data_IF_029435234449
#
_entry.id   IF_029435234449
#
_cell.length_a   1.000
_cell.length_b   1.000
_cell.length_c   1.000
_cell.angle_alpha   90.00
_cell.angle_beta   90.00
_cell.angle_gamma   90.00
#
_symmetry.space_group_name_H-M   'P 1'
#
loop_
_entity.id
_entity.type
_entity.pdbx_description
1 polymer ?
#
# COMPACT_ATOMS: atom_id res chain seq x y z
N UNK A 1 -6.40 -6.80 -6.08
CA UNK A 1 -7.35 -6.09 -6.67
C UNK A 1 -7.75 -5.19 -5.64
N UNK A 2 -6.69 -4.28 -5.42
CA UNK A 2 -7.44 -3.08 -4.64
C UNK A 2 -6.60 -1.77 -5.24
N UNK A 3 -7.86 -0.80 -5.66
CA UNK A 3 -6.90 0.16 -6.09
C UNK A 3 -5.86 1.27 -5.53
N UNK A 4 -5.27 1.06 -4.00
CA UNK A 4 -4.67 1.34 -3.64
C UNK A 4 -2.98 1.00 -4.15
N UNK A 5 -3.08 -0.28 -4.81
CA UNK A 5 -2.05 -1.34 -4.47
C UNK A 5 -1.93 -1.66 -6.21
N UNK A 6 -2.80 -1.19 -6.87
CA UNK A 6 -2.44 -1.95 -8.64
C UNK A 6 -1.78 -1.61 -9.19
N UNK A 7 -1.25 0.29 -9.09
CA UNK A 7 -0.10 0.60 -9.48
C UNK A 7 0.82 0.27 -9.63
N UNK A 8 1.06 0.00 -8.67
CA UNK A 8 2.93 -0.12 -7.65
C UNK A 8 3.91 -0.45 -8.51
N UNK A 9 3.19 -2.03 -9.27
CA UNK A 9 4.27 -2.53 -9.70
C UNK A 9 5.05 -1.78 -11.14
N UNK A 10 4.20 -0.93 -11.55
CA UNK A 10 4.72 0.00 -12.63
C UNK A 10 5.40 1.01 -11.82
N UNK A 11 5.07 1.45 -10.42
CA UNK A 11 6.28 2.63 -9.82
C UNK A 11 7.33 1.36 -9.69
N UNK A 12 7.74 0.10 -9.24
CA UNK A 12 8.37 -0.31 -8.93
C UNK A 12 9.43 -0.72 -10.18
N UNK A 13 8.75 -0.95 -11.68
CA UNK A 13 9.74 -0.81 -12.94
C UNK A 13 10.75 0.70 -13.05
N UNK A 14 9.93 1.80 -12.68
CA UNK A 14 10.35 2.59 -12.66
C UNK A 14 11.63 3.01 -11.68
N UNK A 15 11.63 2.64 -10.11
CA UNK A 15 12.56 3.04 -9.24
C UNK A 15 13.73 2.01 -9.95
N UNK A 16 13.04 0.58 -10.54
CA UNK A 16 14.48 -0.21 -11.18
C UNK A 16 15.03 -0.16 -11.88
N UNK A 17 14.44 0.93 -12.91
CA UNK A 17 15.13 1.63 -14.32
C UNK A 17 16.11 2.67 -13.77
N UNK A 18 15.70 3.30 -12.52
CA UNK A 18 16.36 4.50 -12.22
C UNK A 18 17.87 4.28 -11.05
N UNK A 19 17.70 2.96 -10.58
CA UNK A 19 18.40 2.91 -9.62
C UNK A 19 19.61 2.13 -10.88
N UNK A 20 18.96 1.09 -11.76
CA UNK A 20 20.03 0.63 -12.80
C UNK A 20 20.46 1.62 -13.93
N UNK A 21 20.64 2.87 -13.45
CA UNK A 21 21.15 4.00 -14.51
C UNK A 21 23.04 4.61 -13.64
N UNK A 22 22.84 4.13 -12.27
CA UNK A 22 23.88 3.99 -11.76
C UNK A 22 24.72 2.38 -12.02
N UNK A 23 26.21 2.42 -12.54
CA UNK A 23 26.48 0.85 -13.04
C UNK A 23 27.27 0.58 -11.39
N UNK A 24 27.28 1.32 -10.47
CA UNK A 24 27.59 0.44 -9.09
C UNK A 24 26.46 -0.74 -8.62
N UNK A 25 24.97 -0.17 -9.02
CA UNK A 25 24.10 -0.57 -8.14
C UNK A 25 22.97 -1.46 -9.32
N UNK A 26 22.47 -2.41 -8.08
CA UNK A 26 21.84 -3.56 -8.94
C UNK A 26 20.15 -3.41 -8.69
N UNK A 27 19.03 -3.50 -8.88
CA UNK A 27 17.90 -3.18 -8.20
C UNK A 27 17.25 -4.95 -8.10
N UNK A 28 17.03 -5.13 -7.58
CA UNK A 28 16.46 -6.60 -7.36
C UNK A 28 15.05 -6.31 -6.85
N UNK A 29 13.86 -6.27 -7.66
CA UNK A 29 12.53 -6.28 -7.18
C UNK A 29 11.97 -7.57 -6.42
N UNK A 30 11.35 -7.23 -5.34
CA UNK A 30 10.47 -8.26 -4.89
C UNK A 30 9.00 -7.34 -3.88
N UNK A 31 8.30 -8.47 -3.89
CA UNK A 31 7.08 -8.12 -3.48
C UNK A 31 6.62 -8.69 -2.04
N UNK A 32 5.74 -7.51 -1.15
CA UNK A 32 4.86 -8.60 0.01
C UNK A 32 4.07 -8.66 -0.48
N UNK A 33 2.79 -8.98 0.75
CA UNK A 33 1.15 -9.07 0.48
C UNK A 33 0.80 -8.43 1.11
N UNK A 34 -0.86 -7.38 0.96
CA UNK A 34 -1.34 -6.13 1.47
C UNK A 34 -2.60 -6.68 1.45
N UNK A 35 -3.44 -5.88 2.79
CA UNK A 35 -4.56 -6.10 2.60
C UNK A 35 -5.88 -4.84 2.32
N UNK A 36 -6.90 -4.67 1.91
CA UNK A 36 -7.63 -3.68 1.53
C UNK A 36 -8.50 -3.38 2.65
N UNK A 37 -8.23 -2.32 3.96
CA UNK A 37 -8.92 -1.66 4.73
C UNK A 37 -10.76 -1.48 4.11
N UNK A 38 -10.75 -0.79 3.41
CA UNK A 38 -11.58 -0.71 2.23
C UNK A 38 -12.68 -1.53 2.30
N UNK A 39 -12.25 -2.66 1.75
CA UNK A 39 -13.14 -3.75 1.26
C UNK A 39 -13.13 -4.79 2.67
N UNK A 40 -12.74 -4.91 3.78
CA UNK A 40 -12.85 -5.50 4.72
C UNK A 40 -13.60 -5.04 5.62
N UNK A 41 -13.73 -3.76 5.76
CA UNK A 41 -14.89 -2.76 6.47
C UNK A 41 -16.20 -3.90 6.33
N UNK A 42 -16.95 -3.68 8.08
CA UNK A 42 -17.91 -4.65 8.21
C UNK A 42 -18.04 -6.10 8.30
N UNK A 43 -16.41 -6.63 8.06
CA UNK A 43 -16.72 -8.10 7.66
C UNK A 43 -15.75 -8.44 8.58
N UNK A 44 -16.05 -9.76 8.69
CA UNK A 44 -14.93 -10.73 9.28
C UNK A 44 -13.35 -10.90 9.11
N UNK A 45 -13.15 -10.31 7.76
CA UNK A 45 -11.89 -10.03 6.92
C UNK A 45 -11.11 -8.77 7.76
N UNK A 46 -11.72 -7.90 8.03
CA UNK A 46 -10.70 -6.83 9.13
C UNK A 46 -9.95 -7.17 10.45
N UNK A 47 -10.13 -8.42 10.75
CA UNK A 47 -9.36 -8.82 12.06
C UNK A 47 -7.97 -9.38 11.44
N UNK A 48 -7.82 -9.26 9.65
CA UNK A 48 -6.90 -9.38 9.24
C UNK A 48 -5.98 -8.30 8.91
N UNK A 49 -6.44 -7.17 8.86
CA UNK A 49 -5.65 -5.79 8.48
C UNK A 49 -4.61 -5.50 9.39
N UNK A 50 -4.93 -5.28 11.00
CA UNK A 50 -3.87 -4.84 11.56
C UNK A 50 -2.38 -5.94 11.43
N UNK A 51 -2.88 -7.25 11.70
CA UNK A 51 -1.36 -8.13 11.38
C UNK A 51 -0.60 -8.30 10.53
N UNK A 52 -1.58 -7.63 9.03
CA UNK A 52 -0.93 -7.36 7.94
C UNK A 52 0.33 -6.42 8.08
N UNK A 53 0.31 -5.64 8.64
CA UNK A 53 1.63 -4.86 9.26
C UNK A 53 2.76 -5.38 9.73
N UNK A 54 2.79 -6.38 10.15
CA UNK A 54 3.79 -7.44 10.53
C UNK A 54 4.35 -8.13 10.15
N UNK A 55 3.06 -9.06 9.37
CA UNK A 55 4.05 -9.93 7.86
C UNK A 55 4.17 -9.03 7.21
N UNK A 56 3.91 -7.73 6.62
CA UNK A 56 4.89 -6.99 5.64
C UNK A 56 6.53 -6.45 6.19
N UNK A 57 6.21 -5.95 7.42
CA UNK A 57 8.01 -5.69 8.14
C UNK A 57 8.81 -7.41 8.37
N UNK A 58 8.03 -8.21 8.51
CA UNK A 58 8.79 -9.55 8.63
C UNK A 58 9.27 -10.03 6.92
N UNK A 59 8.43 -9.59 5.73
CA UNK A 59 8.66 -10.15 4.56
C UNK A 59 9.53 -9.22 4.51
N UNK A 60 9.99 -8.42 4.81
CA UNK A 60 10.94 -7.51 3.99
C UNK A 60 12.26 -7.60 5.13
N UNK A 61 12.54 -7.70 5.97
CA UNK A 61 13.55 -8.24 7.43
C UNK A 61 13.93 -9.37 6.33
N UNK A 62 12.93 -10.96 6.39
CA UNK A 62 13.43 -11.71 5.42
C UNK A 62 13.67 -11.76 4.73
N UNK A 63 13.62 -10.90 3.08
CA UNK A 63 13.85 -11.05 2.25
C UNK A 63 15.59 -10.51 2.42
N UNK A 64 15.64 -8.69 2.95
CA UNK A 64 17.04 -8.36 3.54
C UNK A 64 17.60 -8.61 3.94
N UNK A 65 17.99 -9.83 5.02
CA UNK A 65 18.57 -10.69 5.77
C UNK A 65 19.27 -11.44 5.09
N UNK A 66 18.09 -12.30 4.71
CA UNK A 66 18.62 -14.05 3.52
C UNK A 66 19.38 -13.34 2.06
N UNK A 67 18.95 -12.02 1.66
CA UNK A 67 19.96 -11.82 0.61
C UNK A 67 21.05 -11.13 0.60
N UNK A 68 20.92 -10.24 1.56
CA UNK A 68 22.12 -9.55 2.02
C UNK A 68 22.33 -8.19 1.01
N UNK A 69 21.27 -7.18 0.67
CA UNK A 69 21.01 -6.43 -0.37
C UNK A 69 21.00 -5.02 0.66
N UNK A 70 21.91 -4.37 0.12
CA UNK A 70 22.44 -3.42 0.53
C UNK A 70 21.37 -2.26 0.80
N UNK A 71 20.85 -1.57 0.36
CA UNK A 71 19.90 -0.63 0.44
C UNK A 71 18.56 -1.06 0.56
N UNK A 72 17.55 -0.64 0.12
CA UNK A 72 16.02 -0.81 0.24
C UNK A 72 15.41 0.67 -0.04
N UNK A 73 14.17 0.40 -0.92
CA UNK A 73 13.43 1.40 -1.36
C UNK A 73 12.25 0.68 -1.46
N UNK A 74 11.51 0.95 -0.56
CA UNK A 74 9.88 0.18 -0.15
C UNK A 74 8.88 1.66 -1.00
N UNK A 75 7.90 0.80 -1.54
CA UNK A 75 7.01 1.52 -2.85
C UNK A 75 5.25 1.01 -2.22
N UNK A 76 5.15 1.46 -0.58
CA UNK A 76 3.60 0.93 -0.08
C UNK A 76 2.54 2.31 -0.65
N UNK A 77 1.34 0.92 -0.99
CA UNK A 77 -0.03 2.35 -1.33
C UNK A 77 -1.21 1.96 -0.52
N UNK A 78 -1.24 1.54 0.35
CA UNK A 78 -2.05 1.42 1.33
C UNK A 78 -2.18 1.37 2.90
N UNK A 79 -2.76 1.63 3.84
CA UNK A 79 -3.00 2.25 5.08
C UNK A 79 -1.71 0.90 6.09
N UNK A 80 -2.14 -0.18 6.25
CA UNK A 80 -1.23 -1.11 7.25
C UNK A 80 0.11 -1.28 6.10
N UNK A 81 0.53 -1.06 4.67
CA UNK A 81 2.13 -0.83 4.51
C UNK A 81 2.33 0.21 4.69
N UNK A 82 2.53 1.15 4.99
CA UNK A 82 3.07 2.17 5.18
C UNK A 82 4.31 1.99 6.50
N UNK A 83 3.42 1.57 7.49
CA UNK A 83 3.92 1.34 8.74
C UNK A 83 5.08 -0.13 8.99
N UNK A 84 4.52 -0.82 8.14
CA UNK A 84 5.31 -2.02 7.73
C UNK A 84 6.39 -2.27 7.54
N UNK A 85 6.50 -1.28 6.06
CA UNK A 85 7.73 -1.20 5.68
C UNK A 85 8.54 0.15 6.24
N UNK A 86 8.03 0.47 6.77
CA UNK A 86 9.22 1.39 7.93
C UNK A 86 9.98 0.53 9.52
N UNK A 87 8.48 -0.26 9.51
CA UNK A 87 9.26 -1.53 10.62
C UNK A 87 10.53 -1.96 9.82
N UNK A 88 9.97 -2.64 8.94
CA UNK A 88 11.03 -3.72 8.36
C UNK A 88 12.52 -2.71 7.87
N UNK A 89 11.99 -1.51 7.22
CA UNK A 89 13.41 -0.64 7.39
C UNK A 89 14.12 -0.63 8.58
N UNK A 90 13.61 -0.06 9.63
CA UNK A 90 14.16 -0.01 10.85
C UNK A 90 15.11 -1.39 11.63
N UNK A 91 14.22 -2.16 11.53
CA UNK A 91 14.36 -3.64 11.69
C UNK A 91 16.20 -4.12 11.39
N UNK A 92 15.89 -3.95 9.73
CA UNK A 92 17.02 -3.89 8.99
C UNK A 92 18.46 -3.04 9.24
N UNK A 93 18.19 -1.78 9.32
CA UNK A 93 18.80 -0.64 9.99
C UNK A 93 20.00 -0.72 8.61
N UNK A 94 19.21 -0.53 7.10
CA UNK A 94 20.06 -0.38 5.98
C UNK A 94 19.87 0.74 5.16
N UNK A 95 20.40 1.40 5.06
CA UNK A 95 20.05 2.94 3.57
C UNK A 95 18.55 2.18 2.79
N UNK A 96 17.48 3.30 3.50
CA UNK A 96 16.54 3.03 2.87
C UNK A 96 15.50 4.55 2.82
N UNK A 97 14.72 4.22 1.59
CA UNK A 97 13.78 4.88 1.44
C UNK A 97 12.50 4.89 1.10
N UNK A 98 11.25 5.34 1.52
CA UNK A 98 10.40 5.25 1.44
C UNK A 98 9.14 6.00 0.71
N UNK A 99 8.79 5.39 -0.46
CA UNK A 99 7.72 5.93 -1.89
C UNK A 99 6.45 5.77 -1.81
N UNK A 100 6.00 6.74 -1.34
CA UNK A 100 4.30 6.66 -0.84
C UNK A 100 3.87 6.78 -2.50
N UNK A 101 2.80 5.29 -2.75
CA UNK A 101 2.38 5.47 -3.87
C UNK A 101 1.39 6.13 -4.03
N UNK A 102 0.71 7.00 -3.61
CA UNK A 102 -0.18 8.18 -3.49
C UNK A 102 -1.44 7.73 -3.21
N UNK A 103 -2.15 9.43 -3.15
CA UNK A 103 -3.30 9.60 -3.43
C UNK A 103 -4.18 9.22 -4.42
N UNK A 104 -5.63 8.67 -3.95
CA UNK A 104 -6.55 8.50 -5.12
C UNK A 104 -6.97 9.65 -5.19
N UNK A 105 -7.46 9.96 -6.51
CA UNK A 105 -8.05 11.05 -7.30
C UNK A 105 -10.16 11.01 -6.77
N UNK A 106 -10.30 12.16 -6.66
CA UNK A 106 -11.69 12.13 -5.94
C UNK A 106 -12.92 11.66 -7.28
N UNK A 107 -14.21 10.62 -6.65
CA UNK A 107 -14.47 10.33 -7.73
C UNK A 107 -15.80 11.49 -8.25
N UNK A 108 -16.54 11.67 -8.93
CA UNK A 108 -17.69 12.70 -9.40
C UNK A 108 -18.71 11.92 -9.37
N UNK A 109 -19.75 12.47 -9.02
CA UNK A 109 -21.59 11.26 -9.22
C UNK A 109 -21.67 12.33 -10.48
N UNK A 110 -22.86 12.04 -11.10
CA UNK A 110 -23.79 12.10 -12.16
C UNK A 110 -24.23 13.56 -11.68
N UNK A 111 -24.40 14.15 -10.38
CA UNK A 111 -25.14 15.63 -10.23
C UNK A 111 -23.32 16.01 -9.82
N UNK A 112 -22.35 15.91 -10.54
CA UNK A 112 -21.18 16.57 -10.06
C UNK A 112 -20.98 16.59 -8.84
N UNK A 113 -21.35 15.80 -7.96
CA UNK A 113 -20.70 15.57 -6.71
C UNK A 113 -19.38 15.41 -6.61
N UNK A 114 -18.68 16.06 -5.35
CA UNK A 114 -17.20 14.71 -4.82
C UNK A 114 -17.33 14.00 -4.22
N UNK A 115 -17.42 12.55 -4.45
CA UNK A 115 -17.38 11.05 -4.06
C UNK A 115 -15.88 10.71 -3.81
N UNK A 116 -16.08 10.26 -2.29
CA UNK A 116 -14.80 9.22 -1.86
C UNK A 116 -15.27 7.63 -1.11
N UNK A 117 -14.70 7.11 -0.74
CA UNK A 117 -14.42 5.90 0.26
C UNK A 117 -15.69 5.89 0.99
N UNK A 118 -15.73 7.09 1.78
CA UNK A 118 -16.76 7.54 2.81
C UNK A 118 -17.49 8.13 2.40
N UNK A 119 -18.40 8.22 1.26
CA UNK A 119 -19.41 8.51 0.92
C UNK A 119 -19.74 7.49 0.72
N UNK A 120 -19.61 6.53 -0.06
CA UNK A 120 -19.86 5.15 -0.38
C UNK A 120 -20.65 4.33 1.34
N UNK A 121 -19.54 4.65 2.30
CA UNK A 121 -20.02 4.25 3.47
C UNK A 121 -21.57 4.80 4.32
N UNK A 122 -21.36 6.49 3.81
CA UNK A 122 -22.40 7.24 4.36
C UNK A 122 -24.08 6.70 3.63
N UNK A 123 -23.76 6.23 2.09
CA UNK A 123 -24.82 5.81 1.51
C UNK A 123 -26.24 5.09 2.01
N UNK A 124 -25.07 3.71 2.61
CA UNK A 124 -26.32 3.05 3.10
C UNK A 124 -26.67 3.49 4.67
N UNK A 125 -26.32 4.64 5.41
CA UNK A 125 -27.04 4.65 6.41
C UNK A 125 -27.55 6.10 6.07
N UNK A 126 -27.76 6.80 4.55
CA UNK A 126 -28.63 7.66 4.05
C UNK A 126 -29.77 7.11 3.20
N UNK A 127 -29.41 5.85 3.01
CA UNK A 127 -30.69 5.16 2.40
C UNK A 127 -31.71 4.73 3.24
N UNK A 128 -31.39 3.82 4.77
CA UNK A 128 -32.14 3.28 5.69
C UNK A 128 -32.66 4.80 6.23
N UNK A 129 -32.37 6.02 6.33
CA UNK A 129 -32.90 7.09 6.53
C UNK A 129 -34.01 7.76 5.83
N UNK A 130 -33.77 6.93 4.19
CA UNK A 130 -34.65 7.37 3.07
C UNK A 130 -34.46 8.89 2.62
N UNK A 131 -33.19 9.06 3.19
CA UNK A 131 -32.49 10.31 2.36
C UNK A 131 -31.84 10.48 1.12
N UNK A 132 -31.76 9.31 0.80
CA UNK A 132 -30.99 8.87 -0.90
C UNK A 132 -32.30 7.42 -0.96
N UNK A 133 -32.32 7.35 -2.66
CA UNK A 133 -33.18 6.05 -3.31
C UNK A 133 -32.03 4.57 -3.62
#
# INVERSE_FOLDING_TARGET
>A
GNPCNMHLLSLGEDVKKAVDKDPQLYGFQFNTVGVSDGMSMGTRGMTYSLPSREIIADSIETVMGAQFYDALVTIPGCDKNMPGCVMGMLRVNRPSLMLYGGTIASGRSCKGETLDIVSTFEAYGKYITGGID
#
